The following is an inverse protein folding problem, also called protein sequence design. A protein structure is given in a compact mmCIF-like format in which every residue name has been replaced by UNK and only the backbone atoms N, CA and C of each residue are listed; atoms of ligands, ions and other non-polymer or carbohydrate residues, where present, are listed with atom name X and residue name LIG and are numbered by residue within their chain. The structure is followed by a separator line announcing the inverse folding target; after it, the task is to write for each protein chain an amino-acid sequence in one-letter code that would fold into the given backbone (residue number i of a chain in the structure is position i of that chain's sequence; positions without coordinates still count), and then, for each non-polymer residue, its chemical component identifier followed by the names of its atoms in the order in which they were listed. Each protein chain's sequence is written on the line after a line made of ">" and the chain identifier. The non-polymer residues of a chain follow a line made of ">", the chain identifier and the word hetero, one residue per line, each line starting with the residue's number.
data_IF_682490542964
#
_entry.id   IF_682490542964
#
_cell.length_a   1.000
_cell.length_b   1.000
_cell.length_c   1.000
_cell.angle_alpha   90.00
_cell.angle_beta   90.00
_cell.angle_gamma   90.00
#
_symmetry.space_group_name_H-M   'P 1'
#
loop_
_entity.id
_entity.type
_entity.pdbx_description
1 polymer ?
#
# COMPACT_ATOMS: atom_id res chain seq x y z
N UNK A 1 4.84 -7.30 14.28
CA UNK A 1 5.57 -7.91 13.18
C UNK A 1 6.40 -8.10 12.87
N UNK A 2 7.24 -7.02 12.73
CA UNK A 2 8.59 -6.45 12.38
C UNK A 2 10.15 -7.05 13.38
N UNK A 3 9.35 -7.10 14.54
CA UNK A 3 10.39 -8.33 15.33
C UNK A 3 10.49 -9.54 14.80
N UNK A 4 9.33 -10.10 14.37
CA UNK A 4 9.18 -11.47 14.20
C UNK A 4 9.39 -12.31 13.02
N UNK A 5 9.60 -10.92 12.00
CA UNK A 5 10.40 -11.07 11.00
C UNK A 5 11.56 -11.45 11.18
N UNK A 6 12.26 -10.55 11.82
CA UNK A 6 13.98 -10.13 12.42
C UNK A 6 13.84 -11.59 12.64
N UNK A 7 13.56 -12.25 13.65
CA UNK A 7 13.96 -13.57 14.40
C UNK A 7 13.60 -14.60 13.34
N UNK A 8 12.44 -14.63 12.63
CA UNK A 8 13.03 -15.33 11.12
C UNK A 8 13.98 -15.19 10.18
N UNK A 9 14.49 -14.50 9.94
CA UNK A 9 15.56 -13.79 9.46
C UNK A 9 15.05 -13.51 7.76
N UNK A 10 13.49 -13.18 7.51
CA UNK A 10 13.13 -12.30 6.78
C UNK A 10 12.51 -10.80 6.88
N UNK A 11 13.81 -10.05 7.01
CA UNK A 11 13.48 -8.50 7.71
C UNK A 11 12.83 -7.56 6.37
N UNK A 12 12.60 -8.33 5.67
CA UNK A 12 11.98 -7.31 4.29
C UNK A 12 10.88 -7.35 4.04
N UNK A 13 10.35 -6.68 4.49
CA UNK A 13 8.34 -6.38 4.13
C UNK A 13 7.96 -6.35 3.27
N UNK A 14 7.47 -6.90 2.05
CA UNK A 14 7.01 -6.20 0.94
C UNK A 14 5.85 -5.93 0.48
N UNK A 15 4.74 -6.85 1.15
CA UNK A 15 3.48 -6.70 0.82
C UNK A 15 2.89 -7.01 2.29
N UNK A 16 1.32 -6.19 2.72
CA UNK A 16 1.14 -6.08 3.55
C UNK A 16 -0.78 -6.03 3.28
N UNK A 17 -1.79 -7.18 3.67
CA UNK A 17 -2.44 -7.07 4.02
C UNK A 17 -3.52 -7.09 4.87
N UNK A 18 -3.92 -6.20 5.72
CA UNK A 18 -4.45 -5.47 6.70
C UNK A 18 -5.76 -5.35 6.72
N UNK A 19 -6.60 -6.38 7.55
CA UNK A 19 -8.30 -6.69 7.60
C UNK A 19 -8.61 -6.36 9.44
N UNK A 20 -9.54 -5.79 9.25
CA UNK A 20 -10.10 -5.02 10.55
C UNK A 20 -11.47 -4.88 10.61
N UNK A 21 -12.24 -4.97 11.85
CA UNK A 21 -13.78 -4.77 11.84
C UNK A 21 -13.61 -3.19 12.02
N UNK A 22 -14.75 -2.39 11.82
CA UNK A 22 -15.19 -1.05 12.32
C UNK A 22 -14.03 -0.19 11.86
N UNK A 23 -13.71 -0.35 10.71
CA UNK A 23 -12.18 0.41 10.20
C UNK A 23 -12.39 1.73 9.95
N UNK A 24 -13.40 2.22 10.16
CA UNK A 24 -14.34 3.62 9.60
C UNK A 24 -14.86 4.10 11.48
N UNK A 25 -14.64 3.47 12.26
CA UNK A 25 -15.43 3.70 13.83
C UNK A 25 -14.48 4.82 14.47
N UNK A 26 -14.99 5.58 14.93
CA UNK A 26 -14.99 6.28 15.56
C UNK A 26 -14.37 5.70 17.25
N UNK A 27 -13.41 5.72 18.07
CA UNK A 27 -12.93 5.67 19.49
C UNK A 27 -12.44 6.72 20.26
N UNK A 28 -12.92 7.61 21.22
CA UNK A 28 -12.52 8.67 21.85
C UNK A 28 -12.17 9.72 20.21
N UNK A 29 -13.20 10.18 19.59
CA UNK A 29 -12.96 10.91 18.73
C UNK A 29 -11.68 10.63 17.66
N UNK A 30 -10.81 9.43 17.26
CA UNK A 30 -10.27 8.75 16.73
C UNK A 30 -10.97 7.86 15.86
N UNK A 31 -10.63 8.06 14.64
CA UNK A 31 -11.13 6.52 13.82
C UNK A 31 -9.87 5.65 13.85
N UNK A 32 -10.36 4.21 13.54
CA UNK A 32 -9.48 3.45 13.86
C UNK A 32 -8.42 2.93 12.88
N UNK A 33 -8.81 3.63 11.54
CA UNK A 33 -7.80 3.45 10.67
C UNK A 33 -6.66 4.24 10.64
N UNK A 34 -6.48 5.74 11.27
CA UNK A 34 -6.05 6.66 11.52
C UNK A 34 -4.75 5.92 12.98
N UNK A 35 -5.86 5.75 14.07
CA UNK A 35 -5.16 4.88 15.37
C UNK A 35 -4.06 3.77 14.39
N UNK A 36 -4.24 3.03 13.84
CA UNK A 36 -3.86 2.04 13.13
C UNK A 36 -2.72 2.51 12.42
N UNK A 37 -2.76 3.12 11.46
CA UNK A 37 -2.02 4.59 10.68
C UNK A 37 -0.46 4.95 11.73
N UNK A 38 -1.03 5.42 13.09
CA UNK A 38 -0.34 5.95 14.23
C UNK A 38 0.88 4.51 14.70
N UNK A 39 0.04 3.54 15.17
CA UNK A 39 0.80 2.42 15.42
C UNK A 39 1.66 1.71 14.65
N UNK A 40 1.20 1.81 13.19
CA UNK A 40 2.24 1.48 12.07
C UNK A 40 3.46 1.90 12.16
N UNK A 41 3.22 3.69 12.28
CA UNK A 41 3.96 5.12 11.46
C UNK A 41 5.23 4.54 13.04
N UNK A 42 4.75 4.13 14.17
CA UNK A 42 5.48 4.29 15.45
C UNK A 42 6.63 3.21 15.29
N UNK A 43 6.20 1.64 14.74
CA UNK A 43 6.23 0.54 14.42
C UNK A 43 7.44 1.01 13.52
N UNK A 44 7.74 1.36 12.63
CA UNK A 44 8.52 1.54 11.42
C UNK A 44 9.44 2.52 11.70
N UNK A 45 9.03 3.77 12.31
CA UNK A 45 9.75 4.33 12.65
C UNK A 45 11.18 3.81 14.50
N UNK A 46 10.60 3.25 14.90
CA UNK A 46 11.31 2.90 16.16
C UNK A 46 12.41 1.88 15.44
N UNK A 47 12.09 0.85 13.73
CA UNK A 47 13.23 0.54 13.91
C UNK A 47 14.35 0.75 12.94
N UNK A 48 13.65 1.69 12.01
CA UNK A 48 14.36 2.07 10.78
C UNK A 48 14.84 3.97 10.84
N UNK A 49 15.95 4.21 10.75
CA UNK A 49 16.31 5.75 10.66
C UNK A 49 15.67 6.56 9.63
N UNK A 50 15.76 5.50 8.17
CA UNK A 50 15.02 5.70 7.03
C UNK A 50 13.80 5.46 6.80
N UNK A 51 12.24 5.29 7.62
CA UNK A 51 11.32 4.36 7.51
C UNK A 51 11.05 4.16 6.25
N UNK A 52 11.16 5.42 5.32
CA UNK A 52 10.70 5.51 4.24
C UNK A 52 10.81 4.73 2.72
N UNK A 53 12.30 3.99 3.00
CA UNK A 53 13.09 3.44 2.12
C UNK A 53 12.36 1.64 2.68
N UNK A 54 11.99 1.03 3.59
CA UNK A 54 11.50 -0.10 4.05
C UNK A 54 9.64 -0.27 4.10
N UNK A 55 9.13 0.88 3.37
CA UNK A 55 7.52 0.87 3.57
C UNK A 55 7.46 -0.14 2.75
N UNK A 56 6.25 -1.07 2.98
CA UNK A 56 5.67 -2.03 1.87
C UNK A 56 4.64 -1.69 0.99
N UNK A 57 4.35 -1.66 -0.29
CA UNK A 57 2.76 -1.89 -0.50
C UNK A 57 1.93 -2.78 0.48
N UNK A 58 1.21 -1.89 1.00
CA UNK A 58 -0.19 -2.26 1.64
C UNK A 58 -1.56 -1.62 1.00
N UNK A 59 -2.56 -2.84 1.98
CA UNK A 59 -3.91 -2.41 1.66
C UNK A 59 -4.64 -2.35 3.17
N UNK A 60 -5.32 -1.68 3.92
CA UNK A 60 -6.05 -1.54 4.83
C UNK A 60 -7.75 -1.81 4.44
N UNK A 61 -8.43 -2.77 4.64
CA UNK A 61 -9.83 -3.15 4.64
C UNK A 61 -10.66 -3.15 5.98
N UNK A 62 -11.91 -3.00 5.96
CA UNK A 62 -12.89 -3.66 6.84
C UNK A 62 -13.35 -5.22 6.95
N UNK A 63 -13.10 -5.37 7.85
CA UNK A 63 -13.95 -6.94 8.32
C UNK A 63 -14.61 -7.03 8.63
N UNK A 64 -15.80 -7.65 8.52
CA UNK A 64 -17.28 -8.33 9.28
C UNK A 64 -17.09 -8.02 10.89
N UNK A 65 -16.17 -9.00 11.19
CA UNK A 65 -15.76 -9.05 12.57
C UNK A 65 -14.35 -9.81 12.71
N UNK A 66 -14.15 -10.24 14.25
CA UNK A 66 -12.55 -11.01 14.07
C UNK A 66 -11.66 -10.00 14.45
N UNK A 67 -10.37 -10.57 15.34
CA UNK A 67 -9.32 -9.14 15.52
C UNK A 67 -8.56 -8.62 14.08
N UNK A 68 -8.02 -7.81 14.47
CA UNK A 68 -6.69 -7.13 13.08
C UNK A 68 -5.94 -8.69 13.00
N UNK A 69 -6.12 -8.71 11.51
CA UNK A 69 -5.78 -9.85 10.62
C UNK A 69 -4.47 -9.54 9.73
N UNK A 70 -3.16 -9.83 9.62
CA UNK A 70 -2.35 -9.31 8.87
C UNK A 70 -1.87 -10.55 7.81
N UNK A 71 -1.82 -10.73 7.20
CA UNK A 71 -1.35 -11.35 5.97
C UNK A 71 0.00 -10.54 5.48
N UNK A 72 0.65 -11.41 4.85
CA UNK A 72 2.15 -10.18 4.49
C UNK A 72 3.17 -11.20 3.67
N UNK A 73 4.12 -10.83 2.63
CA UNK A 73 4.79 -11.26 1.95
C UNK A 73 6.14 -10.64 2.65
N UNK A 74 7.42 -11.06 2.63
CA UNK A 74 8.29 -10.93 3.42
C UNK A 74 9.71 -11.37 2.47
N UNK A 75 10.78 -10.76 2.38
CA UNK A 75 11.95 -11.61 1.83
C UNK A 75 13.18 -11.91 2.73
N UNK A 76 14.28 -12.22 2.57
CA UNK A 76 15.28 -12.46 3.34
C UNK A 76 16.63 -11.62 2.62
N UNK A 77 16.88 -11.25 1.25
CA UNK A 77 17.82 -10.54 0.79
C UNK A 77 17.67 -9.28 -0.06
N UNK A 78 16.54 -9.02 -0.43
CA UNK A 78 16.00 -7.55 -1.01
C UNK A 78 14.28 -7.28 -0.45
N UNK A 79 14.62 -5.64 0.01
CA UNK A 79 13.46 -4.92 0.41
C UNK A 79 12.56 -5.02 -1.25
N UNK A 80 13.44 -5.29 -2.39
CA UNK A 80 12.55 -4.60 -3.33
C UNK A 80 12.91 -3.12 -4.03
N UNK A 81 12.52 -2.58 -4.81
CA UNK A 81 12.67 -1.24 -5.18
C UNK A 81 10.39 -0.72 -5.10
N UNK A 82 10.76 0.26 -3.99
CA UNK A 82 8.96 1.21 -3.91
C UNK A 82 8.86 1.88 -5.02
N UNK A 83 7.85 1.78 -5.43
CA UNK A 83 7.29 2.54 -6.58
C UNK A 83 6.22 3.68 -5.63
N UNK A 84 5.71 4.66 -6.75
CA UNK A 84 4.78 5.70 -5.79
C UNK A 84 3.69 6.23 -7.10
N UNK A 85 2.74 6.55 -7.29
CA UNK A 85 2.04 6.88 -7.94
C UNK A 85 2.21 8.45 -8.15
N UNK A 86 2.35 8.44 -10.07
CA UNK A 86 2.27 10.09 -10.27
C UNK A 86 1.10 11.05 -10.03
N UNK A 87 0.02 9.98 -9.75
CA UNK A 87 -1.60 10.91 -9.86
C UNK A 87 -1.16 10.98 -8.20
N UNK A 88 -1.10 10.52 -7.48
CA UNK A 88 -1.19 10.30 -5.73
C UNK A 88 0.23 11.37 -4.85
N UNK A 89 -0.08 11.80 -4.09
CA UNK A 89 1.07 12.88 -3.29
C UNK A 89 1.39 10.66 -2.22
N UNK A 90 2.74 11.18 -2.07
CA UNK A 90 3.24 9.79 -1.54
C UNK A 90 1.70 9.29 -0.10
N UNK A 91 1.84 7.70 0.03
CA UNK A 91 0.87 7.86 1.70
C UNK A 91 1.59 8.56 2.63
N UNK A 92 2.30 8.67 2.79
CA UNK A 92 3.66 8.72 3.96
C UNK A 92 3.86 10.42 4.38
N UNK A 93 3.43 11.25 2.83
CA UNK A 93 3.41 12.37 2.93
C UNK A 93 1.88 13.38 3.11
N UNK A 94 0.91 12.28 3.28
CA UNK A 94 -0.28 12.97 3.41
C UNK A 94 -0.70 14.04 4.87
N UNK A 95 -0.85 15.45 4.42
CA UNK A 95 -1.02 16.47 5.05
C UNK A 95 -1.79 15.74 6.53
N UNK A 96 -1.47 16.46 7.74
CA UNK A 96 -1.97 16.04 9.24
C UNK A 96 -3.45 16.33 9.34
N UNK A 97 -4.32 16.72 8.15
CA UNK A 97 -5.92 16.71 8.67
C UNK A 97 -6.35 15.29 8.03
N UNK A 98 -5.07 14.36 7.07
CA UNK A 98 -5.96 13.02 7.07
C UNK A 98 -5.68 12.54 8.49
N UNK A 99 -5.10 12.52 9.59
CA UNK A 99 -4.45 11.57 10.64
C UNK A 99 -3.16 12.71 11.48
N UNK A 100 -3.06 12.24 12.50
CA UNK A 100 -1.74 12.52 13.67
C UNK A 100 -0.74 12.03 12.93
N UNK A 101 -0.69 11.11 12.42
CA UNK A 101 0.55 10.12 11.37
C UNK A 101 0.21 9.64 10.05
N UNK A 102 0.91 9.88 8.97
CA UNK A 102 0.19 9.08 7.82
C UNK A 102 0.38 8.04 8.12
N UNK A 103 -0.32 7.99 6.60
CA UNK A 103 -0.05 6.34 6.03
C UNK A 103 1.00 5.67 5.79
N UNK A 104 1.84 4.46 6.39
CA UNK A 104 3.20 3.83 6.15
C UNK A 104 3.15 3.28 5.04
N UNK A 105 3.10 3.32 4.25
CA UNK A 105 3.06 2.44 2.86
C UNK A 105 3.52 3.09 1.78
N UNK A 106 3.94 1.79 0.73
CA UNK A 106 4.58 2.47 -0.83
C UNK A 106 3.49 1.84 -1.68
N UNK A 107 3.08 2.98 -2.81
CA UNK A 107 1.98 2.41 -3.63
C UNK A 107 2.57 0.96 -4.26
N UNK A 108 3.57 0.93 -4.66
CA UNK A 108 3.77 -0.57 -5.58
C UNK A 108 5.32 -1.14 -4.73
N UNK A 109 5.12 -2.28 -4.63
CA UNK A 109 6.99 -2.26 -4.43
C UNK A 109 7.23 -3.37 -5.74
N UNK A 110 8.30 -3.50 -6.09
CA UNK A 110 8.51 -4.42 -7.06
C UNK A 110 9.92 -5.22 -6.91
N UNK A 111 9.73 -6.56 -7.35
CA UNK A 111 11.02 -7.57 -6.84
C UNK A 111 11.42 -8.07 -8.28
N UNK A 112 12.73 -7.97 -8.12
CA UNK A 112 13.49 -8.92 -9.28
C UNK A 112 14.27 -10.20 -8.45
N UNK A 113 13.05 -11.52 -8.64
CA UNK A 113 13.59 -12.84 -8.54
C UNK A 113 14.69 -13.38 -9.43
N UNK A 114 15.36 -12.65 -10.23
CA UNK A 114 15.71 -13.41 -11.42
C UNK A 114 15.13 -13.34 -12.48
N UNK A 115 14.51 -14.80 -12.52
CA UNK A 115 13.59 -15.30 -14.02
C UNK A 115 12.80 -14.73 -13.66
N UNK A 116 11.81 -14.47 -12.64
CA UNK A 116 10.54 -14.24 -12.36
C UNK A 116 10.54 -12.76 -11.70
N UNK A 117 9.83 -12.13 -12.25
CA UNK A 117 9.76 -10.48 -11.70
C UNK A 117 8.10 -10.02 -10.99
N UNK A 118 8.01 -9.63 -10.21
CA UNK A 118 6.63 -9.30 -9.62
C UNK A 118 6.53 -7.39 -9.17
N UNK A 119 5.18 -7.25 -9.41
CA UNK A 119 4.90 -6.17 -9.06
C UNK A 119 3.93 -5.85 -8.02
N UNK A 120 3.96 -5.80 -6.90
CA UNK A 120 3.12 -5.94 -5.43
C UNK A 120 2.16 -4.31 -5.57
N UNK A 121 0.90 -4.48 -6.22
CA UNK A 121 0.39 -2.96 -6.13
C UNK A 121 -0.44 -3.26 -4.64
N UNK A 122 -0.25 -2.07 -4.38
CA UNK A 122 -1.32 -1.66 -3.10
C UNK A 122 -2.40 -1.47 -3.64
N UNK A 123 -3.59 -1.29 -2.10
CA UNK A 123 -4.98 -0.89 -1.88
C UNK A 123 -4.76 0.01 -2.92
N UNK A 124 -5.59 0.53 -3.93
CA UNK A 124 -5.91 1.48 -4.75
C UNK A 124 -7.24 2.20 -4.04
N UNK A 125 -7.48 3.39 -4.52
CA UNK A 125 -8.80 3.83 -4.11
C UNK A 125 -8.93 5.10 -5.07
N UNK A 126 -10.40 5.88 -5.17
CA UNK A 126 -10.38 6.67 -6.01
C UNK A 126 -10.07 8.32 -5.46
N UNK A 127 -8.39 8.28 -5.60
CA UNK A 127 -7.87 9.48 -4.76
C UNK A 127 -7.01 10.01 -6.15
N UNK A 128 -6.80 11.41 -5.82
CA UNK A 128 -6.19 12.47 -6.64
C UNK A 128 -5.26 12.87 -5.76
N UNK A 129 -4.02 13.06 -5.59
CA UNK A 129 -3.27 13.27 -5.33
C UNK A 129 -3.24 12.92 -3.62
N UNK A 130 -4.00 13.88 -2.78
CA UNK A 130 -3.91 13.11 -1.33
C UNK A 130 -5.99 13.14 -1.22
N UNK A 131 -6.88 13.86 -2.15
CA UNK A 131 -8.36 13.89 -1.52
C UNK A 131 -8.94 12.62 -2.53
N UNK A 132 -9.84 12.13 -1.44
CA UNK A 132 -11.20 10.91 -1.90
C UNK A 132 -11.89 11.44 -3.32
N UNK A 133 -11.54 11.37 -4.26
CA UNK A 133 -13.10 11.81 -4.78
C UNK A 133 -13.87 11.01 -5.33
N UNK A 134 -15.65 11.53 -6.10
CA UNK A 134 -16.32 10.78 -6.41
C UNK A 134 -17.09 10.19 -5.56
N UNK A 135 -17.44 10.66 -4.38
CA UNK A 135 -18.35 10.53 -3.37
C UNK A 135 -19.24 9.62 -4.08
N UNK A 136 -20.14 8.74 -3.28
CA UNK A 136 -21.32 8.28 -3.48
C UNK A 136 -21.69 7.79 -4.51
N UNK A 137 -20.59 7.97 -5.63
CA UNK A 137 -20.51 7.62 -7.15
C UNK A 137 -19.90 6.70 -7.56
N UNK A 138 -20.17 5.06 -7.61
CA UNK A 138 -19.29 3.69 -7.78
C UNK A 138 -18.90 3.58 -8.86
N UNK A 139 -19.53 3.92 -10.04
CA UNK A 139 -19.00 4.22 -11.11
C UNK A 139 -17.72 4.88 -11.43
N UNK A 140 -17.87 6.51 -11.07
CA UNK A 140 -16.63 7.32 -11.39
C UNK A 140 -15.64 6.62 -10.28
N UNK A 141 -15.55 6.32 -9.26
CA UNK A 141 -15.05 5.80 -7.94
C UNK A 141 -14.05 4.36 -9.31
N UNK A 142 -14.73 3.26 -9.43
CA UNK A 142 -13.81 2.47 -10.29
C UNK A 142 -13.33 3.37 -11.71
N UNK A 143 -13.46 4.25 -12.17
CA UNK A 143 -13.00 4.72 -13.20
C UNK A 143 -12.11 6.04 -13.15
N UNK A 144 -11.70 6.39 -11.65
CA UNK A 144 -10.73 6.94 -11.11
C UNK A 144 -9.87 5.93 -10.63
N UNK A 145 -9.97 4.58 -9.82
CA UNK A 145 -9.32 3.67 -9.67
C UNK A 145 -8.71 3.12 -10.83
N UNK A 146 -8.92 3.39 -11.62
CA UNK A 146 -8.67 2.33 -13.08
C UNK A 146 -7.31 3.50 -13.21
N UNK A 147 -7.45 4.46 -13.61
CA UNK A 147 -6.32 5.51 -13.64
C UNK A 147 -5.34 5.55 -13.29
N UNK A 148 -5.50 5.00 -12.15
CA UNK A 148 -5.07 5.54 -10.98
C UNK A 148 -4.00 4.37 -10.74
N UNK A 149 -4.14 2.98 -11.52
CA UNK A 149 -3.48 1.89 -11.40
C UNK A 149 -2.87 1.90 -12.92
N UNK A 150 -3.36 2.81 -14.08
CA UNK A 150 -2.85 2.57 -15.44
C UNK A 150 -1.88 3.48 -15.52
N UNK A 151 -1.85 4.71 -14.30
CA UNK A 151 -0.74 5.37 -14.29
C UNK A 151 0.06 4.79 -13.87
N UNK A 152 0.05 4.10 -12.70
CA UNK A 152 1.46 3.33 -11.47
C UNK A 152 1.60 2.18 -12.50
N UNK A 153 1.45 1.88 -13.46
CA UNK A 153 1.86 0.57 -14.29
C UNK A 153 2.50 0.99 -15.04
N UNK A 154 2.20 2.41 -15.88
CA UNK A 154 3.12 2.78 -16.75
C UNK A 154 4.07 3.56 -16.01
N UNK A 155 4.63 4.50 -15.04
CA UNK A 155 5.34 4.86 -14.34
C UNK A 155 6.03 3.40 -13.87
N UNK A 156 6.03 2.65 -13.10
CA UNK A 156 6.63 1.10 -13.29
C UNK A 156 7.51 0.86 -14.16
N UNK A 157 6.78 1.09 -15.19
CA UNK A 157 6.93 0.48 -16.51
C UNK A 157 8.97 1.38 -16.98
N UNK A 158 8.41 2.64 -16.62
CA UNK A 158 9.46 3.43 -17.66
C UNK A 158 10.55 3.33 -16.29
N UNK A 159 10.22 3.75 -14.40
CA UNK A 159 11.36 3.43 -13.83
C UNK A 159 12.11 2.01 -14.04
N UNK A 160 11.48 1.39 -14.18
CA UNK A 160 12.44 0.20 -14.63
C UNK A 160 12.96 -0.45 -15.47
N UNK A 161 13.65 0.52 -16.44
CA UNK A 161 14.04 0.33 -18.17
C UNK A 161 13.50 -0.96 -19.05
N UNK A 162 12.36 -1.32 -18.69
CA UNK A 162 11.50 -2.07 -19.49
C UNK A 162 10.75 -2.27 -20.57
N UNK A 163 11.80 -2.48 -21.79
CA UNK A 163 11.59 -2.23 -23.20
C UNK A 163 10.19 -1.45 -23.50
N UNK A 164 9.33 -1.77 -25.00
CA UNK A 164 8.33 -1.25 -25.41
C UNK A 164 7.27 -1.96 -24.77
N UNK A 165 7.12 -3.24 -24.41
CA UNK A 165 5.67 -4.07 -23.54
C UNK A 165 5.20 -3.03 -23.05
N UNK A 166 4.26 -2.77 -23.21
CA UNK A 166 3.10 -1.95 -22.29
C UNK A 166 2.25 -2.85 -21.48
N UNK A 167 2.53 -2.63 -19.95
CA UNK A 167 1.54 -3.58 -18.70
C UNK A 167 0.28 -2.64 -18.22
N UNK A 168 -0.53 -3.98 -18.93
CA UNK A 168 -1.85 -3.61 -18.79
C UNK A 168 -2.41 -4.45 -17.30
N UNK A 169 -3.75 -3.23 -16.46
CA UNK A 169 -3.97 -4.17 -15.82
C UNK A 169 -4.93 -5.87 -15.67
N UNK A 170 -5.03 -6.12 -17.31
CA UNK A 170 -5.10 -7.56 -17.81
C UNK A 170 -3.78 -8.32 -17.79
N UNK A 171 -2.89 -8.03 -17.79
CA UNK A 171 -2.15 -8.78 -17.62
C UNK A 171 -1.41 -9.26 -15.76
N UNK A 172 -2.31 -8.91 -14.98
CA UNK A 172 -2.41 -9.38 -13.74
C UNK A 172 -2.59 -10.20 -13.78
N UNK A 173 -1.66 -10.97 -12.83
CA UNK A 173 -2.02 -12.42 -12.05
C UNK A 173 -2.81 -13.30 -11.06
N UNK A 174 -3.08 -11.47 -10.63
CA UNK A 174 -4.06 -11.62 -9.49
C UNK A 174 -4.48 -10.15 -9.15
N UNK A 175 -5.84 -10.47 -8.99
CA UNK A 175 -6.52 -9.48 -8.41
C UNK A 175 -7.62 -9.14 -7.12
N UNK A 176 -7.60 -8.37 -6.20
CA UNK A 176 -8.66 -8.61 -5.12
C UNK A 176 -9.54 -7.51 -5.21
N UNK A 177 -10.37 -7.62 -5.41
CA UNK A 177 -11.65 -6.44 -5.26
C UNK A 177 -12.50 -6.66 -3.88
N UNK A 178 -12.57 -5.32 -3.25
CA UNK A 178 -13.22 -5.23 -2.08
C UNK A 178 -14.45 -4.18 -2.30
N UNK A 179 -15.42 -4.51 -1.53
CA UNK A 179 -16.79 -3.42 -2.55
C UNK A 179 -17.30 -3.34 -0.55
#
# INVERSE_FOLDING_TARGET
>A
ILGFLDRMQFPFLVRCWNYFPNINQKINGIERYKSFCSGRHNAFAEKYQSMHDYLPAASAVGSQSGPLTINFIAFRNSKGEHIENPRQVSAYQYPVEHGERSPSFARATYMNLGANKYLYVAGTASIVGYQSCHKDNLLLQLQEIHQNLDSLLNHSRCLLNRGAEKVEINDASLIKTYI
#
